data_IF_732419628948
#
_entry.id   IF_732419628948
#
_cell.length_a   1.000
_cell.length_b   1.000
_cell.length_c   1.000
_cell.angle_alpha   90.00
_cell.angle_beta   90.00
_cell.angle_gamma   90.00
#
_symmetry.space_group_name_H-M   'P 1'
#
loop_
_entity.id
_entity.type
_entity.pdbx_description
1 polymer ?
#
# COMPACT_ATOMS: atom_id res chain seq x y z
N UNK A 1 22.07 -22.24 6.02
CA UNK A 1 21.50 -20.96 6.91
C UNK A 1 21.25 -19.97 5.99
N UNK A 2 19.67 -19.95 5.24
CA UNK A 2 19.22 -19.26 4.50
C UNK A 2 18.66 -17.98 5.15
N UNK A 3 19.71 -16.91 4.75
CA UNK A 3 19.22 -15.78 5.26
C UNK A 3 18.41 -14.79 4.33
N UNK A 4 16.87 -15.40 4.39
CA UNK A 4 16.22 -14.66 3.34
C UNK A 4 16.63 -13.38 3.64
N UNK A 5 16.81 -12.80 2.77
CA UNK A 5 17.25 -11.28 2.30
C UNK A 5 15.83 -10.52 2.17
N UNK A 6 15.34 -10.18 2.99
CA UNK A 6 14.20 -9.35 3.00
C UNK A 6 14.48 -8.09 2.28
N UNK A 7 13.87 -7.85 1.31
CA UNK A 7 13.71 -7.12 -0.13
C UNK A 7 13.85 -5.46 0.91
N UNK A 8 14.91 -4.44 0.37
CA UNK A 8 15.18 -3.70 1.52
C UNK A 8 14.01 -2.79 1.45
N UNK A 9 13.12 -2.64 0.78
CA UNK A 9 11.99 -2.15 0.83
C UNK A 9 10.79 -2.35 1.36
N UNK A 10 10.26 -3.69 1.82
CA UNK A 10 9.46 -4.56 2.76
C UNK A 10 10.34 -4.30 4.09
N UNK A 11 11.95 -4.02 4.28
CA UNK A 11 12.13 -3.72 5.60
C UNK A 11 12.02 -1.84 5.78
N UNK A 12 11.87 -1.25 4.85
CA UNK A 12 11.40 0.23 4.70
C UNK A 12 10.21 0.48 5.53
N UNK A 13 9.76 -0.12 5.04
CA UNK A 13 7.76 -0.11 5.29
C UNK A 13 7.46 -0.54 6.48
N UNK A 14 8.57 -1.93 7.12
CA UNK A 14 8.47 -2.28 8.18
C UNK A 14 8.64 -1.57 10.13
N UNK A 15 9.61 -0.15 9.28
CA UNK A 15 10.43 0.64 10.41
C UNK A 15 9.12 1.53 10.36
N UNK A 16 7.90 2.18 9.68
CA UNK A 16 6.80 2.59 10.47
C UNK A 16 6.12 2.50 11.78
N UNK A 17 5.56 1.60 11.55
CA UNK A 17 4.70 0.75 12.38
C UNK A 17 6.09 0.39 13.61
N UNK A 18 7.33 0.60 13.21
CA UNK A 18 8.50 -0.11 14.18
C UNK A 18 8.47 -1.21 14.79
N UNK A 19 7.82 -1.95 13.60
CA UNK A 19 8.90 -3.35 13.77
C UNK A 19 9.73 -4.10 14.30
N UNK A 20 10.84 -2.47 13.41
CA UNK A 20 12.32 -3.00 13.83
C UNK A 20 12.84 -1.03 13.81
N UNK A 21 13.70 -1.32 14.63
CA UNK A 21 14.58 0.26 14.77
C UNK A 21 15.30 0.52 13.79
N UNK A 22 16.04 1.67 13.37
CA UNK A 22 16.76 2.14 12.66
C UNK A 22 17.83 2.04 13.29
N UNK A 23 19.25 1.37 12.48
CA UNK A 23 20.37 1.10 13.13
C UNK A 23 21.29 2.25 13.45
N UNK A 24 20.74 3.75 12.42
CA UNK A 24 21.11 5.24 12.44
C UNK A 24 20.22 5.81 12.22
N UNK A 25 20.23 6.87 12.48
CA UNK A 25 19.79 8.49 11.71
C UNK A 25 18.07 8.16 12.58
N UNK A 26 16.75 8.61 12.19
CA UNK A 26 15.76 8.74 12.26
C UNK A 26 14.81 9.02 11.28
N UNK A 27 13.49 8.01 11.65
CA UNK A 27 12.34 7.71 11.19
C UNK A 27 11.34 8.85 12.57
N UNK A 28 10.44 9.48 11.36
CA UNK A 28 9.51 10.55 11.75
C UNK A 28 8.34 10.08 11.02
N UNK A 29 7.62 10.50 11.76
CA UNK A 29 5.80 10.06 11.30
C UNK A 29 5.34 11.05 12.25
N UNK A 30 4.17 12.19 11.38
CA UNK A 30 4.12 13.20 11.41
C UNK A 30 4.78 14.37 12.31
N UNK A 31 6.10 14.19 11.87
CA UNK A 31 7.27 15.41 12.69
C UNK A 31 7.60 14.48 13.80
N UNK A 32 7.42 13.65 14.42
CA UNK A 32 8.14 12.86 15.58
C UNK A 32 8.58 11.95 15.34
N UNK A 33 9.80 11.01 16.12
CA UNK A 33 10.42 10.22 15.34
C UNK A 33 9.88 8.74 16.14
N UNK A 34 9.98 7.72 15.50
CA UNK A 34 8.74 7.06 15.95
C UNK A 34 9.17 5.91 17.18
N UNK A 35 11.19 6.61 17.72
CA UNK A 35 10.89 5.98 19.05
C UNK A 35 10.43 6.62 20.32
N UNK A 36 10.08 7.55 19.71
CA UNK A 36 9.13 8.78 20.79
C UNK A 36 7.99 8.54 21.28
N UNK A 37 7.01 7.62 20.35
CA UNK A 37 5.86 7.62 20.32
C UNK A 37 5.62 6.20 21.26
N UNK A 38 4.33 6.15 21.66
CA UNK A 38 3.45 4.99 22.45
C UNK A 38 3.71 3.72 21.31
N UNK A 39 4.23 2.36 21.58
CA UNK A 39 4.57 1.89 20.33
C UNK A 39 2.77 1.37 20.07
N UNK A 40 1.82 1.48 20.74
CA UNK A 40 0.14 0.78 20.87
C UNK A 40 -0.42 1.87 20.15
N UNK A 41 -0.27 3.13 20.55
CA UNK A 41 -0.79 4.20 19.79
C UNK A 41 0.06 4.37 18.72
N UNK A 42 1.18 4.31 18.48
CA UNK A 42 1.44 4.12 16.62
C UNK A 42 1.36 2.82 16.27
N UNK A 43 0.85 2.22 15.91
CA UNK A 43 0.63 0.74 15.66
C UNK A 43 -0.46 0.91 15.16
N UNK A 44 -1.80 1.30 16.17
CA UNK A 44 -3.21 1.80 15.83
C UNK A 44 -3.50 2.97 14.95
N UNK A 45 -2.49 4.06 14.62
CA UNK A 45 -2.62 4.70 13.51
C UNK A 45 -1.99 3.69 11.72
N UNK A 46 -1.36 2.49 11.95
CA UNK A 46 -1.03 2.22 10.90
C UNK A 46 -1.49 0.76 10.89
N UNK A 47 -2.46 0.58 9.62
CA UNK A 47 -2.49 -0.81 8.94
C UNK A 47 -1.34 -1.26 7.86
N UNK A 48 -1.11 -2.23 7.70
CA UNK A 48 -0.14 -2.78 6.82
C UNK A 48 -0.95 -4.08 6.55
N UNK A 49 -1.04 -4.42 5.02
CA UNK A 49 -1.16 -5.76 4.21
C UNK A 49 -0.05 -6.29 3.19
N UNK A 50 0.55 -7.28 3.91
CA UNK A 50 1.79 -7.80 3.96
C UNK A 50 1.48 -8.85 2.26
N UNK A 51 2.81 -9.19 1.83
CA UNK A 51 2.70 -9.74 0.57
C UNK A 51 2.51 -11.36 0.69
N UNK A 52 2.46 -11.77 1.62
CA UNK A 52 2.33 -13.28 2.29
C UNK A 52 0.85 -12.87 3.29
N UNK A 53 -0.44 -12.90 2.47
CA UNK A 53 -1.99 -12.84 3.35
C UNK A 53 -1.75 -13.54 3.69
N UNK A 54 -2.34 -13.68 4.94
CA UNK A 54 -3.02 -14.67 6.30
C UNK A 54 -4.46 -14.22 6.61
N UNK A 55 -5.18 -15.30 6.27
CA UNK A 55 -6.69 -15.31 7.21
C UNK A 55 -6.48 -16.46 8.13
N UNK A 56 -7.25 -16.41 9.16
CA UNK A 56 -7.74 -16.98 10.45
C UNK A 56 -8.69 -18.13 10.31
N UNK A 57 -8.80 -19.21 10.35
CA UNK A 57 -9.77 -20.31 11.28
C UNK A 57 -10.86 -19.40 11.32
N UNK A 58 -12.21 -19.21 11.27
CA UNK A 58 -13.62 -18.85 11.37
C UNK A 58 -14.27 -17.92 10.43
N UNK A 59 -14.99 -17.39 10.31
CA UNK A 59 -16.08 -17.01 9.69
C UNK A 59 -15.19 -15.42 8.77
N UNK A 60 -15.30 -15.15 7.72
CA UNK A 60 -15.51 -14.27 6.92
C UNK A 60 -15.56 -12.53 8.00
N UNK A 61 -16.84 -12.53 8.63
CA UNK A 61 -16.65 -11.53 9.21
C UNK A 61 -15.87 -11.66 10.82
N UNK A 62 -15.84 -12.82 11.49
CA UNK A 62 -14.66 -13.04 12.39
C UNK A 62 -13.07 -12.51 11.56
N UNK A 63 -12.74 -12.80 10.30
CA UNK A 63 -11.64 -12.53 9.87
C UNK A 63 -11.38 -10.78 9.25
N UNK A 64 -12.55 -9.75 9.15
CA UNK A 64 -12.63 -8.50 9.04
C UNK A 64 -12.81 -7.81 10.62
N UNK A 65 -13.42 -8.43 11.64
CA UNK A 65 -13.18 -8.25 12.83
C UNK A 65 -11.87 -7.47 13.46
N UNK A 66 -10.88 -9.16 13.16
CA UNK A 66 -9.59 -8.65 13.66
C UNK A 66 -8.91 -7.05 12.81
N UNK A 67 -9.53 -6.21 12.32
CA UNK A 67 -9.32 -5.21 12.09
C UNK A 67 -10.20 -4.28 13.23
N UNK A 68 -11.11 -4.24 13.29
CA UNK A 68 -11.83 -3.41 14.40
C UNK A 68 -12.60 -4.42 15.10
N UNK A 69 -12.67 -5.15 16.00
CA UNK A 69 -13.95 -5.67 16.80
C UNK A 69 -14.87 -5.66 16.87
N UNK A 70 -15.29 -4.12 17.18
CA UNK A 70 -16.26 -3.36 17.45
C UNK A 70 -17.12 -3.01 16.12
N UNK A 71 -16.65 -3.27 14.81
CA UNK A 71 -17.06 -2.83 13.61
C UNK A 71 -18.37 -3.58 13.37
N UNK A 72 -19.84 -2.60 13.01
CA UNK A 72 -20.94 -3.60 12.81
C UNK A 72 -20.80 -4.38 11.31
N UNK A 73 -21.83 -4.82 10.97
CA UNK A 73 -21.73 -5.41 10.11
C UNK A 73 -22.14 -4.69 8.62
N UNK A 74 -22.25 -3.70 8.89
CA UNK A 74 -22.46 -2.16 7.96
C UNK A 74 -20.91 -1.69 7.51
N UNK A 75 -20.29 -1.62 8.60
CA UNK A 75 -19.06 -1.55 8.67
C UNK A 75 -17.93 -2.64 7.63
N UNK A 76 -18.49 -3.73 8.12
CA UNK A 76 -17.76 -4.97 7.55
C UNK A 76 -17.99 -5.10 5.99
N UNK A 77 -19.17 -4.80 5.71
CA UNK A 77 -19.84 -4.77 4.12
C UNK A 77 -19.26 -3.55 3.25
N UNK A 78 -19.34 -2.35 4.24
CA UNK A 78 -18.42 -1.33 3.74
C UNK A 78 -16.93 -1.47 3.24
N UNK A 79 -16.29 -1.43 3.93
CA UNK A 79 -14.64 -2.32 3.82
C UNK A 79 -14.62 -3.29 2.75
N UNK A 80 -15.03 -4.61 3.25
CA UNK A 80 -15.17 -5.08 1.67
C UNK A 80 -15.73 -4.72 0.32
N UNK A 81 -16.56 -3.64 0.43
CA UNK A 81 -16.88 -2.68 -0.86
C UNK A 81 -15.82 -2.10 -1.65
N UNK A 82 -15.17 -1.21 -0.43
CA UNK A 82 -13.63 -0.83 -0.96
C UNK A 82 -12.31 -1.66 -1.01
N UNK A 83 -12.34 -2.72 -0.72
CA UNK A 83 -11.02 -3.55 -1.16
C UNK A 83 -11.77 -5.08 -2.45
N UNK A 84 -13.03 -4.45 -2.85
CA UNK A 84 -14.15 -5.30 -4.10
C UNK A 84 -14.00 -6.54 -4.10
N UNK A 85 -14.14 -6.88 -2.30
CA UNK A 85 -14.48 -8.07 -1.47
C UNK A 85 -15.96 -8.82 -1.70
N UNK A 86 -17.13 -7.44 -1.43
CA UNK A 86 -17.96 -7.68 -1.24
C UNK A 86 -19.04 -9.00 -2.08
N UNK A 87 -18.92 -8.52 -3.51
CA UNK A 87 -19.18 -8.79 -4.95
C UNK A 87 -19.21 -10.50 -4.51
N UNK A 88 -18.06 -11.16 -4.24
CA UNK A 88 -18.07 -12.67 -4.53
C UNK A 88 -18.26 -13.41 -3.01
N UNK A 89 -18.32 -12.92 -2.03
CA UNK A 89 -18.87 -12.67 -0.32
C UNK A 89 -19.90 -12.96 -0.49
N UNK A 90 -20.94 -12.26 -1.42
CA UNK A 90 -22.01 -12.37 -1.47
C UNK A 90 -22.72 -13.43 -2.24
N UNK A 91 -21.74 -14.20 -2.99
CA UNK A 91 -21.68 -15.68 -4.03
C UNK A 91 -21.19 -16.57 -3.35
N UNK A 92 -20.99 -16.62 -1.88
CA UNK A 92 -21.31 -17.57 -0.76
C UNK A 92 -22.27 -18.21 -0.68
N UNK A 93 -22.56 -19.08 0.03
CA UNK A 93 -24.09 -19.79 0.78
C UNK A 93 -23.93 -19.06 1.71
N UNK A 94 -23.45 -19.05 2.57
CA UNK A 94 -23.50 -18.19 4.13
C UNK A 94 -22.83 -17.26 4.07
N UNK A 95 -22.27 -16.33 3.02
CA UNK A 95 -21.59 -15.15 2.90
C UNK A 95 -21.14 -14.76 3.82
N UNK A 96 -21.18 -13.58 4.62
CA UNK A 96 -19.74 -13.30 5.44
C UNK A 96 -19.77 -14.50 7.01
N UNK A 97 -20.99 -15.08 6.86
CA UNK A 97 -20.47 -16.45 8.05
C UNK A 97 -20.00 -17.46 7.39
N UNK A 98 -19.58 -17.66 6.01
CA UNK A 98 -18.50 -18.66 5.34
C UNK A 98 -17.47 -18.81 6.18
N UNK A 99 -17.46 -19.45 6.48
CA UNK A 99 -15.97 -20.54 7.15
C UNK A 99 -14.99 -20.52 6.33
N UNK A 100 -13.63 -19.50 7.01
CA UNK A 100 -12.32 -19.71 6.38
C UNK A 100 -11.61 -20.69 6.93
N UNK A 101 -10.99 -21.75 6.23
CA UNK A 101 -9.95 -22.41 6.87
C UNK A 101 -8.33 -22.03 7.43
N UNK A 102 -7.57 -22.37 8.20
CA UNK A 102 -6.70 -21.71 8.70
C UNK A 102 -5.60 -21.18 7.16
N UNK A 103 -5.04 -20.07 7.45
CA UNK A 103 -4.57 -19.78 6.35
C UNK A 103 -5.25 -19.30 5.25
N UNK A 104 -6.47 -19.14 5.07
CA UNK A 104 -6.98 -19.21 4.06
C UNK A 104 -7.22 -19.99 2.35
N UNK A 105 -7.15 -21.23 2.81
CA UNK A 105 -7.34 -22.51 2.09
C UNK A 105 -7.84 -22.49 1.02
N UNK A 106 -9.12 -22.62 1.26
CA UNK A 106 -10.88 -22.97 0.49
C UNK A 106 -11.16 -21.27 0.02
N UNK A 107 -10.36 -20.27 -0.17
CA UNK A 107 -10.22 -19.03 -0.63
C UNK A 107 -9.25 -19.00 -1.64
N UNK A 108 -9.60 -18.12 -2.94
CA UNK A 108 -7.97 -18.01 -3.87
C UNK A 108 -7.47 -16.67 -3.42
N UNK A 109 -5.92 -16.80 -4.18
CA UNK A 109 -5.11 -15.72 -3.93
C UNK A 109 -5.78 -14.31 -3.60
N UNK A 110 -6.36 -14.41 -4.61
CA UNK A 110 -6.87 -12.96 -5.01
C UNK A 110 -8.16 -12.67 -3.73
N UNK A 111 -9.25 -13.58 -3.53
CA UNK A 111 -10.18 -13.44 -2.85
C UNK A 111 -9.43 -13.15 -1.20
N UNK A 112 -8.72 -14.00 -1.27
CA UNK A 112 -8.01 -14.00 0.29
C UNK A 112 -7.30 -12.33 0.39
N UNK A 113 -6.53 -11.91 -0.69
CA UNK A 113 -5.68 -10.60 -0.40
C UNK A 113 -6.91 -9.68 -0.45
N UNK A 114 -7.62 -9.75 -1.32
CA UNK A 114 -8.67 -8.45 -0.88
C UNK A 114 -9.80 -8.45 0.45
N UNK A 115 -9.95 -9.88 0.96
CA UNK A 115 -10.40 -9.61 2.39
C UNK A 115 -9.42 -9.14 3.43
N UNK A 116 -7.97 -9.44 3.13
CA UNK A 116 -6.90 -8.43 3.76
C UNK A 116 -7.04 -7.15 4.05
N UNK A 117 -7.05 -6.73 2.56
CA UNK A 117 -7.31 -5.04 2.36
C UNK A 117 -8.39 -4.61 3.16
N UNK A 118 -9.69 -5.36 3.00
CA UNK A 118 -10.78 -4.79 3.53
C UNK A 118 -10.68 -4.95 5.38
N UNK A 119 -9.98 -5.96 5.86
CA UNK A 119 -9.69 -6.14 7.19
C UNK A 119 -8.44 -4.46 7.87
N UNK A 120 -7.54 -4.29 6.59
CA UNK A 120 -6.83 -3.16 7.11
C UNK A 120 -7.60 -2.22 6.90
N UNK A 121 -8.56 -1.71 6.07
CA UNK A 121 -9.41 -0.39 6.02
C UNK A 121 -10.46 -0.29 7.04
N UNK A 122 -10.92 -1.58 7.96
CA UNK A 122 -11.76 -1.57 9.40
C UNK A 122 -10.92 -1.09 10.23
N UNK A 123 -9.76 -0.75 10.53
CA UNK A 123 -9.12 -0.29 11.18
C UNK A 123 -9.14 1.13 10.81
N UNK A 124 -9.38 2.04 10.17
CA UNK A 124 -9.55 3.68 9.29
C UNK A 124 -8.18 3.75 10.02
N UNK A 125 -6.94 3.31 9.20
CA UNK A 125 -5.51 3.79 9.73
C UNK A 125 -5.45 5.46 9.20
N UNK A 126 -4.41 6.03 9.89
CA UNK A 126 -3.74 7.15 9.06
C UNK A 126 -2.59 6.62 8.22
N UNK A 127 -2.40 5.92 8.30
CA UNK A 127 -1.48 5.34 7.25
C UNK A 127 -1.53 3.76 6.87
N UNK A 128 -1.98 3.90 5.71
CA UNK A 128 -2.22 2.82 4.97
C UNK A 128 -0.99 1.87 4.25
N UNK A 129 -0.36 0.55 4.40
CA UNK A 129 0.79 0.33 4.20
C UNK A 129 0.66 -1.22 3.55
N UNK A 130 0.86 -0.85 2.06
CA UNK A 130 0.47 -2.34 1.34
C UNK A 130 1.66 -2.99 0.41
N UNK A 131 1.75 -3.97 1.05
CA UNK A 131 3.43 -4.50 0.32
C UNK A 131 3.34 -5.41 -0.63
N UNK A 132 3.22 -5.27 -2.01
CA UNK A 132 2.53 -6.32 -3.12
C UNK A 132 1.44 -6.86 -2.64
N UNK A 133 0.60 -6.35 -2.08
CA UNK A 133 -0.91 -6.31 -1.70
C UNK A 133 -1.81 -7.01 -2.89
N UNK A 134 -1.38 -6.42 -4.08
CA UNK A 134 -2.20 -6.51 -5.39
C UNK A 134 -1.76 -7.50 -6.62
N UNK A 135 -0.80 -8.12 -6.24
CA UNK A 135 0.08 -9.25 -7.00
C UNK A 135 -0.87 -10.14 -7.67
N UNK A 136 -1.90 -10.73 -6.60
CA UNK A 136 -2.41 -12.04 -7.43
C UNK A 136 -3.95 -11.23 -7.46
N UNK A 137 -4.52 -9.96 -7.26
CA UNK A 137 -5.61 -9.58 -8.36
C UNK A 137 -4.95 -8.65 -9.50
N UNK A 138 -6.42 -9.22 -10.24
CA UNK A 138 -6.43 -8.65 -11.73
C UNK A 138 -6.39 -7.48 -11.80
N UNK A 139 -5.76 -6.80 -12.98
CA UNK A 139 -5.39 -5.16 -13.11
C UNK A 139 -7.14 -4.74 -13.12
N UNK A 140 -7.85 -5.16 -13.54
CA UNK A 140 -9.29 -4.39 -13.43
C UNK A 140 -9.60 -3.78 -11.94
N UNK A 141 -9.47 -5.07 -11.00
CA UNK A 141 -9.91 -5.00 -9.59
C UNK A 141 -9.07 -4.08 -9.14
N UNK A 142 -7.77 -4.08 -9.26
CA UNK A 142 -6.60 -3.14 -8.48
C UNK A 142 -6.99 -1.74 -8.88
N UNK A 143 -7.26 -1.31 -10.21
CA UNK A 143 -7.70 -0.39 -10.59
C UNK A 143 -8.74 0.28 -9.55
N UNK A 144 -9.94 -0.06 -9.53
CA UNK A 144 -11.10 0.01 -8.50
C UNK A 144 -10.62 -0.31 -7.06
N UNK A 145 -10.03 -0.56 -6.44
CA UNK A 145 -9.77 -0.58 -5.19
C UNK A 145 -8.80 0.68 -5.14
N UNK A 146 -8.35 0.68 -5.76
CA UNK A 146 -7.24 2.20 -5.99
C UNK A 146 -8.12 3.53 -5.85
N UNK A 147 -9.15 3.39 -6.55
CA UNK A 147 -10.12 4.39 -7.11
C UNK A 147 -11.06 4.65 -5.95
N UNK A 148 -11.34 3.51 -4.93
CA UNK A 148 -11.78 3.60 -3.80
C UNK A 148 -11.09 3.98 -2.62
N UNK A 149 -9.77 3.76 -2.81
CA UNK A 149 -8.64 4.67 -1.62
C UNK A 149 -8.62 6.23 -1.88
N UNK A 150 -9.01 6.41 -3.25
CA UNK A 150 -8.74 7.82 -3.62
C UNK A 150 -10.10 8.22 -3.12
N UNK A 151 -11.12 8.40 -3.41
CA UNK A 151 -12.45 8.87 -3.22
C UNK A 151 -12.76 8.70 -1.94
N UNK A 152 -12.82 7.55 -1.07
CA UNK A 152 -13.29 7.28 -0.13
C UNK A 152 -12.58 7.41 1.07
N UNK A 153 -11.45 7.17 1.35
CA UNK A 153 -9.90 7.39 2.46
C UNK A 153 -9.02 8.29 2.25
N UNK A 154 -9.48 9.73 1.09
CA UNK A 154 -8.08 10.65 1.08
C UNK A 154 -7.52 11.26 2.23
N UNK A 155 -8.13 11.55 3.29
CA UNK A 155 -6.92 11.63 4.47
C UNK A 155 -6.33 10.40 5.08
N UNK A 156 -6.07 9.06 4.46
CA UNK A 156 -5.04 8.38 4.97
C UNK A 156 -3.91 8.55 4.12
N UNK A 157 -2.69 8.55 4.81
CA UNK A 157 -1.49 8.22 4.21
C UNK A 157 -1.14 6.77 2.71
N UNK A 158 -1.21 6.81 1.87
CA UNK A 158 -0.76 4.97 1.80
C UNK A 158 0.44 5.06 0.65
N UNK A 159 1.34 4.15 1.46
CA UNK A 159 2.45 3.40 0.62
C UNK A 159 2.42 2.20 0.40
N UNK A 160 2.90 2.09 -0.38
CA UNK A 160 2.23 1.46 -2.03
C UNK A 160 3.68 0.82 -2.57
N UNK A 161 3.94 -0.42 -1.93
CA UNK A 161 5.48 -1.17 -2.84
C UNK A 161 4.74 -1.91 -3.84
N UNK A 162 4.52 -1.88 -5.34
CA UNK A 162 4.62 -2.19 -6.16
C UNK A 162 5.59 -2.96 -7.26
N UNK A 163 5.57 -4.11 -7.72
CA UNK A 163 6.02 -4.22 -8.86
C UNK A 163 5.82 -3.73 -10.25
N UNK A 164 4.63 -3.45 -10.24
CA UNK A 164 4.16 -2.86 -11.91
C UNK A 164 4.22 -1.58 -11.54
N UNK A 165 4.18 -1.02 -13.15
CA UNK A 165 4.40 0.46 -12.59
C UNK A 165 3.11 1.00 -12.73
N UNK A 166 1.98 0.50 -13.43
CA UNK A 166 0.62 0.95 -13.71
C UNK A 166 -0.15 0.76 -12.40
N UNK A 167 0.66 0.55 -11.09
CA UNK A 167 -0.27 0.72 -9.92
C UNK A 167 0.51 1.32 -8.95
N UNK A 168 1.42 2.34 -9.64
CA UNK A 168 1.87 3.28 -8.86
C UNK A 168 2.16 4.96 -9.67
N UNK A 169 1.61 4.77 -10.68
CA UNK A 169 1.89 5.63 -11.79
C UNK A 169 0.74 7.49 -11.30
N UNK A 170 -0.52 6.68 -11.02
CA UNK A 170 -0.98 8.03 -10.16
C UNK A 170 -0.79 8.36 -8.82
N UNK A 171 0.18 7.98 -8.45
CA UNK A 171 0.44 8.53 -6.53
C UNK A 171 1.36 10.16 -6.78
N UNK A 172 1.82 10.43 -5.99
CA UNK A 172 1.91 11.79 -5.56
C UNK A 172 3.40 11.78 -5.43
N UNK A 173 4.24 11.00 -5.46
CA UNK A 173 5.67 10.75 -5.24
C UNK A 173 6.12 9.32 -5.11
N UNK A 174 6.97 8.71 -6.39
CA UNK A 174 7.55 7.70 -6.55
C UNK A 174 8.65 7.65 -6.08
N UNK A 175 9.48 6.63 -5.15
CA UNK A 175 10.48 6.40 -4.71
C UNK A 175 11.29 4.87 -5.23
N UNK A 176 12.05 5.18 -6.69
CA UNK A 176 13.12 4.07 -6.84
C UNK A 176 14.03 3.52 -6.58
N UNK A 177 13.67 2.66 -6.19
CA UNK A 177 14.71 1.71 -5.14
C UNK A 177 15.70 0.44 -5.53
N UNK A 178 17.35 0.49 -5.73
CA UNK A 178 17.73 -0.17 -5.72
C UNK A 178 18.89 -0.61 -4.90
N UNK A 179 19.54 -2.33 -4.33
CA UNK A 179 20.32 -2.33 -3.05
C UNK A 179 20.08 -1.09 -2.07
N UNK A 180 19.01 -1.33 -1.47
CA UNK A 180 18.44 -0.76 -0.18
C UNK A 180 18.71 0.64 -0.48
N UNK A 181 19.07 1.23 -1.89
CA UNK A 181 19.32 3.00 -1.80
C UNK A 181 18.18 3.22 -2.81
N UNK A 182 17.84 4.99 -2.61
CA UNK A 182 16.64 5.42 -3.14
C UNK A 182 17.56 6.02 -4.71
N UNK A 183 17.52 5.31 -5.36
CA UNK A 183 18.08 6.02 -6.81
C UNK A 183 17.48 7.30 -7.26
N UNK A 184 16.06 7.67 -7.28
CA UNK A 184 15.24 8.19 -7.86
C UNK A 184 14.03 8.66 -7.36
N UNK A 185 13.59 9.82 -6.86
CA UNK A 185 12.22 10.08 -6.57
C UNK A 185 11.60 11.39 -7.57
N UNK A 186 10.16 11.23 -7.55
CA UNK A 186 9.03 12.55 -8.38
C UNK A 186 8.06 11.66 -8.77
N UNK A 187 7.36 12.48 -9.57
CA UNK A 187 6.58 11.76 -9.97
C UNK A 187 6.63 10.81 -11.17
N UNK A 188 4.83 10.07 -11.73
CA UNK A 188 5.16 9.40 -13.08
C UNK A 188 6.37 10.09 -14.11
N UNK A 189 5.14 11.25 -14.55
CA UNK A 189 6.08 12.24 -15.33
C UNK A 189 7.21 12.48 -15.21
N UNK A 190 7.70 13.20 -14.00
CA UNK A 190 8.89 13.25 -13.56
C UNK A 190 10.23 12.09 -14.06
N UNK A 191 9.81 11.15 -13.58
CA UNK A 191 10.59 9.94 -13.97
C UNK A 191 10.86 9.39 -14.64
N UNK A 192 9.22 9.67 -15.83
CA UNK A 192 10.14 8.94 -16.77
C UNK A 192 10.80 10.06 -17.56
N UNK A 193 10.54 11.20 -17.41
CA UNK A 193 11.25 12.69 -18.24
C UNK A 193 13.36 12.06 -17.53
N UNK A 194 13.02 12.05 -16.06
CA UNK A 194 14.68 11.67 -15.35
C UNK A 194 15.28 10.39 -15.35
N UNK A 195 14.69 9.21 -15.06
CA UNK A 195 15.51 7.86 -14.68
C UNK A 195 15.09 7.65 -15.88
N UNK A 196 16.24 6.43 -16.50
CA UNK A 196 16.36 5.49 -17.28
C UNK A 196 15.29 4.37 -16.72
N UNK A 197 16.22 3.79 -15.74
CA UNK A 197 15.51 2.66 -15.06
C UNK A 197 14.04 2.54 -14.92
N UNK A 198 13.69 3.33 -14.53
CA UNK A 198 12.14 3.80 -14.45
C UNK A 198 11.47 3.42 -15.63
N UNK A 199 12.24 4.39 -16.72
CA UNK A 199 11.35 4.28 -18.51
C UNK A 199 11.64 2.97 -18.57
N UNK A 200 12.87 2.25 -18.66
CA UNK A 200 13.08 1.13 -19.24
C UNK A 200 11.90 0.12 -18.49
N UNK A 201 11.94 0.13 -17.16
CA UNK A 201 10.62 -0.64 -16.44
C UNK A 201 9.46 -0.39 -17.58
N UNK A 202 8.99 0.58 -16.92
CA UNK A 202 7.20 1.36 -17.76
C UNK A 202 7.27 0.69 -18.97
N UNK A 203 8.39 0.94 -19.83
CA UNK A 203 8.11 0.18 -20.95
C UNK A 203 8.26 -0.97 -21.62
N UNK A 204 8.84 -1.82 -21.34
CA UNK A 204 9.38 -3.46 -21.28
C UNK A 204 7.89 -4.10 -20.48
N UNK A 205 7.41 -3.21 -19.43
CA UNK A 205 5.80 -3.47 -18.63
C UNK A 205 4.65 -3.27 -20.07
N UNK A 206 4.83 -2.11 -20.29
CA UNK A 206 3.78 -1.61 -21.71
C UNK A 206 3.66 -2.50 -22.61
N UNK A 207 4.69 -2.44 -23.36
CA UNK A 207 5.13 -3.60 -24.19
C UNK A 207 4.08 -4.97 -24.47
N UNK A 208 4.56 -5.88 -23.06
CA UNK A 208 4.19 -7.00 -22.75
C UNK A 208 2.79 -6.97 -22.37
N UNK A 209 1.79 -5.90 -22.43
CA UNK A 209 0.19 -5.46 -22.27
C UNK A 209 -0.16 -5.28 -24.02
N UNK A 210 0.91 -4.79 -25.02
CA UNK A 210 -0.17 -4.76 -26.18
C UNK A 210 -0.35 -6.38 -26.67
N UNK A 211 -1.38 -6.26 -27.47
CA UNK A 211 -1.85 -7.28 -27.96
C UNK A 211 -0.99 -8.08 -28.97
N UNK A 212 -0.61 -9.61 -29.21
CA UNK A 212 0.05 -10.58 -30.34
C UNK A 212 0.02 -9.40 -31.73
N UNK A 213 -0.89 -8.73 -31.84
CA UNK A 213 -1.01 -8.42 -33.35
C UNK A 213 -0.30 -6.97 -33.75
N UNK A 214 0.39 -6.29 -32.66
CA UNK A 214 1.21 -5.15 -32.64
C UNK A 214 2.50 -5.52 -32.84
N UNK A 215 2.71 -6.40 -32.09
CA UNK A 215 3.61 -7.21 -31.75
C UNK A 215 5.05 -7.39 -32.98
N UNK A 216 3.81 -8.52 -33.92
CA UNK A 216 4.69 -8.50 -35.31
C UNK A 216 4.88 -7.04 -36.25
N UNK A 217 4.77 -6.12 -35.76
CA UNK A 217 5.42 -5.61 -36.60
C UNK A 217 6.45 -4.25 -35.69
N UNK A 218 6.67 -4.95 -34.68
CA UNK A 218 8.03 -4.61 -33.82
C UNK A 218 9.11 -5.09 -34.09
N UNK A 219 8.63 -6.53 -34.37
CA UNK A 219 10.08 -7.85 -34.04
C UNK A 219 10.96 -7.19 -35.57
N UNK A 220 10.28 -6.49 -36.28
CA UNK A 220 11.43 -6.64 -38.15
C UNK A 220 11.91 -5.38 -37.82
N UNK A 221 11.78 -4.45 -36.65
CA UNK A 221 12.93 -3.31 -36.44
C UNK A 221 14.12 -3.59 -35.03
N UNK A 222 13.89 -4.30 -34.54
CA UNK A 222 15.17 -4.72 -33.74
C UNK A 222 15.76 -6.17 -33.34
N UNK A 223 16.42 -6.25 -34.50
CA UNK A 223 17.47 -7.43 -34.41
C UNK A 223 18.57 -6.76 -33.88
N UNK A 224 19.41 -6.25 -33.23
CA UNK A 224 20.68 -6.42 -32.60
C UNK A 224 21.11 -5.31 -31.07
N UNK A 225 20.34 -5.97 -30.09
CA UNK A 225 21.56 -6.13 -28.75
C UNK A 225 21.47 -7.00 -27.72
N UNK A 226 22.47 -7.52 -27.17
CA UNK A 226 22.57 -8.43 -26.61
C UNK A 226 21.82 -8.28 -24.51
N UNK A 227 21.83 -9.62 -24.76
CA UNK A 227 21.05 -9.95 -22.97
C UNK A 227 21.93 -9.24 -22.18
N UNK A 228 20.82 -8.81 -21.08
CA UNK A 228 21.21 -8.34 -19.68
C UNK A 228 19.87 -8.92 -19.25
N UNK A 229 19.90 -9.47 -17.97
CA UNK A 229 18.90 -10.14 -16.55
C UNK A 229 18.11 -8.49 -16.33
N UNK A 230 17.14 -8.25 -16.52
CA UNK A 230 16.46 -7.22 -16.08
C UNK A 230 16.74 -7.08 -14.54
N UNK A 231 17.19 -6.37 -13.95
CA UNK A 231 17.06 -6.05 -11.97
C UNK A 231 15.76 -5.65 -11.56
N UNK A 232 15.92 -6.38 -10.64
CA UNK A 232 13.82 -6.04 -9.92
C UNK A 232 14.21 -4.69 -9.41
N UNK A 233 13.92 -3.74 -10.17
CA UNK A 233 13.77 -2.36 -9.99
C UNK A 233 12.15 -2.65 -8.93
N UNK A 234 11.36 -1.94 -7.87
CA UNK A 234 10.54 -1.97 -7.41
C UNK A 234 10.26 -0.71 -6.89
N UNK A 235 9.24 0.09 -7.27
CA UNK A 235 8.53 1.12 -6.57
C UNK A 235 7.93 1.26 -5.39
N UNK A 236 8.29 2.38 -4.68
CA UNK A 236 7.89 2.44 -3.35
C UNK A 236 7.20 4.06 -3.43
N UNK A 237 5.87 3.92 -3.19
CA UNK A 237 4.86 5.50 -3.88
C UNK A 237 4.47 5.60 -2.22
N UNK A 238 4.23 6.85 -1.57
CA UNK A 238 3.84 7.69 -0.98
C UNK A 238 2.84 8.20 -1.27
N UNK A 239 1.06 8.74 -1.00
CA UNK A 239 0.23 9.37 -1.41
C UNK A 239 -0.11 10.19 -0.18
N UNK A 240 0.25 11.49 0.09
CA UNK A 240 0.04 12.23 0.80
C UNK A 240 -1.81 12.68 1.13
N UNK A 241 -2.19 12.98 2.42
CA UNK A 241 -3.78 13.40 2.16
C UNK A 241 -3.32 15.24 1.62
N UNK A 242 -4.27 15.41 0.84
CA UNK A 242 -4.13 16.85 0.52
C UNK A 242 -4.00 17.78 1.60
N UNK A 243 -3.24 18.89 2.09
CA UNK A 243 -3.12 19.90 3.01
C UNK A 243 -4.10 20.98 2.59
N UNK A 244 -5.28 20.90 3.34
CA UNK A 244 -6.54 22.32 3.46
C UNK A 244 -5.78 22.97 4.41
N UNK A 245 -5.24 24.42 3.67
CA UNK A 245 -4.76 25.79 3.94
C UNK A 245 -5.85 25.92 4.51
N UNK A 246 -6.45 25.82 5.71
CA UNK A 246 -7.07 27.07 6.57
C UNK A 246 -6.19 27.31 7.63
N UNK A 247 -5.90 28.40 7.57
CA UNK A 247 -5.44 29.36 8.49
C UNK A 247 -6.64 29.67 9.42
N UNK A 248 -5.90 28.55 10.52
CA UNK A 248 -6.66 28.61 11.96
C UNK A 248 -6.06 30.46 12.77
N UNK A 249 -6.31 31.08 12.39
CA UNK A 249 -5.65 32.67 13.27
C UNK A 249 -5.89 32.09 15.20
N UNK A 250 -4.26 31.66 15.77
CA UNK A 250 -4.98 31.66 16.96
C UNK A 250 -4.21 32.97 17.85
N UNK A 251 -5.27 33.50 18.00
CA UNK A 251 -4.92 35.05 18.50
C UNK A 251 -4.03 34.46 20.29
N UNK A 252 -2.75 35.29 20.35
CA UNK A 252 -2.06 35.07 21.57
C UNK A 252 -2.96 35.72 23.08
N UNK A 253 -3.16 35.09 23.93
CA UNK A 253 -3.86 36.24 24.85
C UNK A 253 -2.76 35.94 25.86
N UNK A 254 -2.37 37.38 26.30
CA UNK A 254 -1.30 38.08 26.83
C UNK A 254 -1.81 37.87 28.56
N UNK A 255 -0.84 37.28 29.23
CA UNK A 255 -1.51 37.10 30.53
C UNK A 255 -0.40 38.38 31.20
N UNK A 256 -0.98 38.98 31.88
CA UNK A 256 -0.64 40.22 32.71
C UNK A 256 -0.45 39.77 33.96
N UNK A 257 0.86 39.43 34.82
CA UNK A 257 1.05 39.93 36.13
C UNK A 257 -0.24 40.38 37.10
N UNK A 258 0.03 40.35 38.33
CA UNK A 258 -0.59 40.56 39.59
C UNK A 258 -0.66 40.22 40.79
N UNK A 259 0.30 40.81 41.24
CA UNK A 259 0.99 40.70 42.50
C UNK A 259 -0.28 40.91 43.87
N UNK A 260 0.27 40.38 44.58
CA UNK A 260 -0.31 40.91 46.11
C UNK A 260 -1.46 40.35 47.37
N UNK A 261 -0.83 39.54 47.61
CA UNK A 261 -1.22 38.98 49.43
C UNK A 261 -1.03 37.95 49.97
#
# INVERSE_FOLDING_TARGET
>A
SDLHVCSAKSSLVQLVPRLYDVSSGSLKVGGVDVRDYDIEALRDQVAMVLQKNVLFSGTIAENLRWGNPNATDEEIRHAAQLAQADGFVQEFPDKYDTYIEQGGTNVSGGQRQRLCIARALLKKPKILILDDSTSAVDTKTDKLIRAAFHNEIPDTTKIIIAQRVASVQESDMILVMDNGRIMASGTHEELLATCDEYRSIYESQTRNQAKPEELAAAEQAATESSAAEPAETVTVTVTMPTADTTAADTKAADTKEGEAR
#
